data_IF_521950326066
#
_entry.id   IF_521950326066
#
_cell.length_a   1.000
_cell.length_b   1.000
_cell.length_c   1.000
_cell.angle_alpha   90.00
_cell.angle_beta   90.00
_cell.angle_gamma   90.00
#
_symmetry.space_group_name_H-M   'P 1'
#
loop_
_entity.id
_entity.type
_entity.pdbx_description
1 polymer ?
#
# COMPACT_ATOMS: atom_id res chain seq x y z
N UNK A 1 -20.14 6.37 -2.93
CA UNK A 1 -19.06 5.36 -2.59
C UNK A 1 -18.28 4.75 -1.64
N UNK A 2 -18.44 3.61 -1.63
CA UNK A 2 -17.88 2.51 -0.40
C UNK A 2 -16.09 2.87 -0.60
N UNK A 3 -15.57 2.60 0.72
CA UNK A 3 -14.21 2.61 0.67
C UNK A 3 -13.98 1.06 -0.06
N UNK A 4 -14.39 0.48 -0.44
CA UNK A 4 -14.07 -0.75 -1.79
C UNK A 4 -14.17 -0.30 -3.03
N UNK A 5 -15.16 0.52 -2.98
CA UNK A 5 -15.16 1.07 -4.72
C UNK A 5 -14.42 2.52 -4.76
N UNK A 6 -13.49 2.67 -3.80
CA UNK A 6 -12.39 4.05 -3.77
C UNK A 6 -11.29 3.29 -4.24
N UNK A 7 -11.07 1.75 -3.45
CA UNK A 7 -9.63 1.14 -3.61
C UNK A 7 -9.88 0.78 -5.22
N UNK A 8 -10.78 0.20 -5.84
CA UNK A 8 -11.34 -0.12 -6.96
C UNK A 8 -10.51 0.67 -7.99
N UNK A 9 -11.50 1.64 -7.80
CA UNK A 9 -11.56 2.90 -8.83
C UNK A 9 -10.02 3.41 -8.76
N UNK A 10 -9.45 3.66 -7.80
CA UNK A 10 -7.93 3.76 -7.96
C UNK A 10 -7.05 3.12 -8.55
N UNK A 11 -7.29 1.85 -8.38
CA UNK A 11 -6.81 0.39 -9.16
C UNK A 11 -6.71 0.94 -10.71
N UNK A 12 -8.04 0.79 -10.94
CA UNK A 12 -8.38 1.56 -12.87
C UNK A 12 -7.73 2.26 -12.89
N UNK A 13 -7.96 3.70 -12.40
CA UNK A 13 -7.01 4.69 -12.80
C UNK A 13 -5.84 4.90 -13.02
N UNK A 14 -4.86 3.65 -12.25
CA UNK A 14 -3.86 3.94 -12.07
C UNK A 14 -3.01 2.74 -12.94
N UNK A 15 -3.69 1.61 -13.75
CA UNK A 15 -3.49 0.65 -13.79
C UNK A 15 -2.66 -0.40 -12.58
N UNK A 16 -2.75 -0.12 -11.78
CA UNK A 16 -2.06 -0.49 -10.51
C UNK A 16 -3.12 -1.10 -9.59
N UNK A 17 -2.10 -2.55 -8.83
CA UNK A 17 -3.19 -2.94 -7.54
C UNK A 17 -3.43 -2.00 -6.54
N UNK A 18 -4.50 -1.50 -5.82
CA UNK A 18 -4.45 -0.41 -4.67
C UNK A 18 -4.69 -1.05 -3.82
N UNK A 19 -4.29 -0.71 -2.33
CA UNK A 19 -4.60 -0.97 -0.86
C UNK A 19 -4.73 0.28 -0.04
N UNK A 20 -6.25 0.43 0.34
CA UNK A 20 -6.55 1.74 1.40
C UNK A 20 -6.24 1.34 2.74
N UNK A 21 -5.36 1.71 3.37
CA UNK A 21 -4.89 2.04 4.81
C UNK A 21 -5.35 2.68 5.51
N UNK A 22 -5.71 2.42 6.64
CA UNK A 22 -5.51 3.79 7.73
C UNK A 22 -4.27 4.53 8.56
N UNK A 23 -4.31 5.65 9.22
CA UNK A 23 -3.23 5.90 9.59
C UNK A 23 -1.86 5.13 10.48
N UNK A 24 -2.38 3.90 10.58
CA UNK A 24 -1.66 3.01 11.31
C UNK A 24 -1.23 1.74 10.73
N UNK A 25 -1.31 1.73 9.30
CA UNK A 25 -1.09 1.21 8.36
C UNK A 25 -2.31 -0.02 8.49
N UNK A 26 -3.27 -0.28 8.89
CA UNK A 26 -3.98 -1.08 8.61
C UNK A 26 -5.36 -1.41 7.78
N UNK A 27 -5.21 -2.57 6.86
CA UNK A 27 -5.86 -2.62 5.85
C UNK A 27 -7.36 -2.31 5.85
N UNK A 28 -7.85 -1.49 5.06
CA UNK A 28 -9.21 -0.80 5.11
C UNK A 28 -10.07 -1.32 4.06
N UNK A 29 -9.37 -1.27 2.95
CA UNK A 29 -9.72 -1.86 1.41
C UNK A 29 -8.93 -2.24 0.56
N UNK A 30 -8.77 -3.23 -0.84
CA UNK A 30 -8.10 -3.15 -1.03
C UNK A 30 -8.81 -3.85 -2.57
N UNK A 31 -7.71 -2.97 -3.99
CA UNK A 31 -8.53 -3.91 -5.42
C UNK A 31 -7.58 -5.25 -5.57
N UNK A 32 -8.40 -5.86 -6.62
CA UNK A 32 -7.56 -7.10 -7.04
C UNK A 32 -6.50 -7.07 -7.60
N UNK A 33 -5.74 -8.17 -6.72
CA UNK A 33 -4.52 -8.30 -7.58
C UNK A 33 -4.72 -8.93 -9.08
N UNK A 34 -3.33 -8.70 -9.77
CA UNK A 34 -3.43 -10.02 -10.77
C UNK A 34 -2.54 -11.07 -10.51
N UNK A 35 -1.60 -11.04 -11.22
CA UNK A 35 -0.18 -12.02 -10.56
C UNK A 35 1.03 -11.86 -10.33
N UNK A 36 0.69 -10.43 -10.01
CA UNK A 36 1.81 -9.72 -9.34
C UNK A 36 1.69 -9.39 -8.26
N UNK A 37 2.24 -10.32 -6.94
CA UNK A 37 1.99 -9.44 -6.12
C UNK A 37 3.32 -9.85 -4.85
N UNK A 38 3.87 -8.85 -4.21
CA UNK A 38 4.87 -8.84 -3.15
C UNK A 38 4.89 -9.44 -1.89
N UNK A 39 5.61 -10.15 -1.14
CA UNK A 39 5.13 -10.61 0.26
C UNK A 39 4.54 -9.51 1.29
N UNK A 40 5.37 -8.25 1.44
CA UNK A 40 5.10 -7.29 2.12
C UNK A 40 3.70 -7.01 1.83
N UNK A 41 3.09 -6.86 0.60
CA UNK A 41 1.43 -6.59 0.55
C UNK A 41 0.93 -8.20 0.59
N UNK A 42 1.40 -8.78 0.38
CA UNK A 42 0.77 -9.96 0.99
C UNK A 42 0.34 -10.45 2.32
N UNK A 43 1.33 -10.15 2.90
CA UNK A 43 1.08 -10.37 4.55
C UNK A 43 0.28 -9.36 4.87
N UNK A 44 0.51 -8.04 4.10
CA UNK A 44 -0.23 -6.86 4.92
C UNK A 44 -1.75 -6.91 4.20
N UNK A 45 -2.25 -7.85 3.34
CA UNK A 45 -3.99 -8.37 3.26
C UNK A 45 -3.97 -9.34 4.24
N UNK A 46 -3.55 -10.07 3.83
CA UNK A 46 -3.47 -11.45 5.10
C UNK A 46 -3.75 -11.40 6.36
N UNK A 47 -2.69 -10.24 7.30
CA UNK A 47 -3.01 -9.59 8.12
C UNK A 47 -3.85 -8.53 8.58
N UNK A 48 -4.15 -7.84 7.65
CA UNK A 48 -4.63 -7.28 7.87
C UNK A 48 -4.06 -5.28 8.47
N UNK A 49 -2.68 -6.18 8.12
CA UNK A 49 -1.56 -4.73 9.33
C UNK A 49 -0.68 -4.87 8.37
N UNK A 50 0.12 -3.92 8.51
CA UNK A 50 1.87 -4.05 7.93
C UNK A 50 2.49 -4.49 9.24
N UNK A 51 3.66 -4.73 9.29
CA UNK A 51 4.96 -5.19 10.51
C UNK A 51 5.48 -3.54 10.68
N UNK A 52 5.35 -3.70 12.15
CA UNK A 52 6.18 -1.95 12.51
C UNK A 52 7.62 -2.29 11.87
N UNK A 53 7.82 -2.68 10.92
CA UNK A 53 9.60 -3.05 10.11
C UNK A 53 9.05 -2.02 9.29
N UNK A 54 8.06 -2.86 8.33
CA UNK A 54 7.59 -2.34 7.08
C UNK A 54 6.64 -0.81 7.30
N UNK A 55 6.16 -0.45 8.49
CA UNK A 55 5.55 0.68 9.10
C UNK A 55 6.39 2.11 9.12
N UNK A 56 7.45 1.50 9.76
CA UNK A 56 8.56 2.10 10.39
C UNK A 56 9.52 2.39 9.09
N UNK A 57 9.54 1.40 7.73
CA UNK A 57 9.98 2.10 6.45
C UNK A 57 9.40 3.31 6.05
N UNK A 58 8.35 2.80 5.52
CA UNK A 58 7.24 3.48 5.01
C UNK A 58 7.26 4.94 5.40
N UNK A 59 7.27 5.01 6.81
CA UNK A 59 6.75 6.20 7.41
C UNK A 59 8.73 7.13 7.83
N UNK A 60 9.62 6.56 7.17
CA UNK A 60 10.94 7.43 6.95
C UNK A 60 10.67 7.76 5.74
N UNK A 61 10.06 7.82 4.37
CA UNK A 61 10.05 7.97 3.15
C UNK A 61 8.75 9.46 3.10
N UNK A 62 8.44 9.64 4.48
CA UNK A 62 7.61 10.82 4.85
C UNK A 62 6.19 10.73 4.90
N UNK A 63 5.46 9.31 4.26
CA UNK A 63 4.52 9.20 3.91
C UNK A 63 3.06 9.59 5.47
N UNK A 64 3.89 9.93 6.88
CA UNK A 64 2.43 9.68 7.57
C UNK A 64 2.53 11.08 7.53
N UNK A 65 2.92 11.97 6.98
CA UNK A 65 2.90 13.75 7.27
C UNK A 65 2.80 14.29 6.03
N UNK A 66 2.57 13.20 4.40
CA UNK A 66 2.69 13.79 3.48
C UNK A 66 1.20 14.56 2.48
N UNK A 67 1.34 16.00 2.36
CA UNK A 67 0.69 16.02 1.90
C UNK A 67 0.51 16.12 0.55
N UNK A 68 1.21 15.61 -0.44
CA UNK A 68 1.25 15.25 -1.86
C UNK A 68 1.61 13.56 -2.02
N UNK A 69 1.75 13.01 -2.85
CA UNK A 69 2.06 11.73 -3.20
C UNK A 69 3.75 11.38 -2.78
N UNK A 70 3.68 10.37 -2.40
CA UNK A 70 5.57 9.91 -1.78
C UNK A 70 5.42 8.33 -2.86
N UNK A 71 6.55 8.87 -3.45
CA UNK A 71 7.53 7.65 -4.23
C UNK A 71 8.03 6.73 -3.21
N UNK A 72 7.88 5.60 -2.79
CA UNK A 72 8.60 4.99 -1.59
C UNK A 72 9.48 3.70 -2.92
N UNK A 73 10.58 3.45 -3.00
CA UNK A 73 11.03 2.50 -3.92
C UNK A 73 11.46 1.62 -3.91
N UNK A 74 11.45 0.11 -4.55
CA UNK A 74 11.55 -1.27 -4.52
C UNK A 74 12.70 -1.01 -3.24
N UNK A 75 12.42 -2.74 -2.35
CA UNK A 75 13.60 -3.01 -1.35
C UNK A 75 13.28 -4.23 -1.84
N UNK A 76 14.34 -5.13 -2.73
CA UNK A 76 15.31 -6.28 -3.19
C UNK A 76 15.23 -7.43 -1.46
N UNK A 77 15.84 -6.63 -0.62
CA UNK A 77 16.21 -7.63 0.77
C UNK A 77 14.91 -8.15 0.72
N UNK A 78 13.71 -7.27 1.01
CA UNK A 78 12.26 -7.54 1.18
C UNK A 78 11.14 -8.14 0.04
N UNK A 79 11.98 -8.23 -1.21
CA UNK A 79 11.09 -8.63 -2.22
C UNK A 79 10.02 -7.79 -2.10
N UNK A 80 10.14 -6.39 -1.71
CA UNK A 80 9.06 -5.58 -2.20
C UNK A 80 9.39 -4.34 -3.25
N UNK A 81 7.91 -4.80 -3.95
CA UNK A 81 7.92 -3.60 -4.86
C UNK A 81 8.19 -2.45 -4.84
N UNK A 82 8.18 -1.36 -6.02
CA UNK A 82 8.02 -0.23 -5.66
C UNK A 82 6.76 0.75 -5.47
N UNK A 83 6.27 0.96 -4.68
CA UNK A 83 4.99 1.82 -4.42
C UNK A 83 4.71 3.73 -4.71
N UNK A 84 3.41 4.03 -5.33
CA UNK A 84 3.32 5.70 -5.01
C UNK A 84 2.25 5.36 -4.18
N UNK A 85 2.83 6.22 -3.00
CA UNK A 85 1.70 5.98 -1.99
C UNK A 85 1.11 7.52 -2.20
N UNK A 86 -0.34 8.05 -1.28
CA UNK A 86 -1.20 9.09 -1.65
C UNK A 86 -1.74 9.13 -0.16
N UNK A 87 -1.27 9.87 0.17
CA UNK A 87 -1.97 10.38 1.66
C UNK A 87 -3.63 10.91 1.72
#
# INVERSE_FOLDING_TARGET
>A
MTLQEIAEHAADLLHAPATLEDRDFHLVAYAAHGDTIDPVRMDSILHRRATTAVRARFESHGIARATAPVRIPADTELGQLGRLCLP
#
